data_IF_472835544255
#
_entry.id   IF_472835544255
#
_cell.length_a   1.000
_cell.length_b   1.000
_cell.length_c   1.000
_cell.angle_alpha   90.00
_cell.angle_beta   90.00
_cell.angle_gamma   90.00
#
_symmetry.space_group_name_H-M   'P 1'
#
loop_
_entity.id
_entity.type
_entity.pdbx_description
1 polymer ?
#
# COMPACT_ATOMS: atom_id res chain seq x y z
N UNK A 1 15.49 -1.26 5.38
CA UNK A 1 16.00 -2.60 5.19
C UNK A 1 15.03 -3.43 3.88
N UNK A 2 15.62 -3.86 2.91
CA UNK A 2 15.34 -4.48 1.94
C UNK A 2 14.54 -6.37 2.10
N UNK A 3 13.28 -6.31 1.81
CA UNK A 3 12.90 -7.41 1.70
C UNK A 3 12.21 -7.79 0.75
N UNK A 4 11.74 -9.10 0.20
CA UNK A 4 11.15 -9.44 -0.95
C UNK A 4 9.66 -9.79 -0.32
N UNK A 5 8.83 -10.32 -1.29
CA UNK A 5 7.45 -10.32 -0.98
C UNK A 5 7.33 -11.45 -0.26
N UNK A 6 8.02 -12.85 0.01
CA UNK A 6 8.13 -13.95 0.27
C UNK A 6 8.23 -13.68 1.87
N UNK A 7 9.95 -13.22 2.32
CA UNK A 7 9.95 -12.75 3.44
C UNK A 7 8.95 -11.74 4.32
N UNK A 8 8.56 -11.13 3.29
CA UNK A 8 7.07 -9.92 4.25
C UNK A 8 6.24 -11.11 4.72
N UNK A 9 5.83 -11.79 3.71
CA UNK A 9 4.89 -12.71 4.12
C UNK A 9 4.62 -13.69 5.00
N UNK A 10 6.31 -14.35 5.12
CA UNK A 10 6.27 -15.07 6.03
C UNK A 10 6.57 -14.68 7.52
N UNK A 11 6.79 -13.35 7.70
CA UNK A 11 7.10 -12.40 8.92
C UNK A 11 5.74 -11.85 9.06
N UNK A 12 4.96 -11.55 8.23
CA UNK A 12 3.57 -11.17 8.96
C UNK A 12 2.43 -12.42 9.04
N UNK A 13 2.89 -13.64 8.36
CA UNK A 13 1.99 -14.83 8.56
C UNK A 13 2.36 -15.12 10.09
N UNK A 14 3.48 -14.55 10.29
CA UNK A 14 4.08 -15.10 12.01
C UNK A 14 3.42 -13.71 13.12
N UNK A 15 2.39 -12.84 12.88
CA UNK A 15 2.48 -12.14 13.35
C UNK A 15 3.11 -10.42 13.45
N UNK A 16 4.08 -10.55 12.90
CA UNK A 16 4.55 -9.31 12.96
C UNK A 16 3.65 -8.46 11.27
N UNK A 17 3.94 -6.88 11.57
CA UNK A 17 2.77 -6.02 11.54
C UNK A 17 3.53 -4.60 11.12
N UNK A 18 4.86 -4.79 11.51
CA UNK A 18 5.73 -3.48 11.65
C UNK A 18 6.76 -3.94 10.62
N UNK A 19 6.40 -3.10 9.54
CA UNK A 19 7.43 -2.91 7.96
C UNK A 19 7.19 -1.56 7.69
N UNK A 20 7.60 -0.63 8.49
CA UNK A 20 8.05 0.78 8.29
C UNK A 20 9.11 0.80 7.58
N UNK A 21 9.34 1.47 6.68
CA UNK A 21 10.91 1.97 5.91
C UNK A 21 11.54 0.94 5.11
N UNK A 22 10.51 0.25 4.67
CA UNK A 22 11.52 -0.95 4.26
C UNK A 22 11.16 -0.67 2.80
N UNK A 23 12.68 -1.26 2.15
CA UNK A 23 12.31 -1.21 0.46
C UNK A 23 12.39 -2.40 -0.30
N UNK A 24 11.00 -2.18 -0.62
CA UNK A 24 10.62 -3.57 -1.47
C UNK A 24 11.32 -4.21 -2.37
N UNK A 25 11.60 -5.25 -2.76
CA UNK A 25 12.80 -5.47 -3.82
C UNK A 25 11.18 -6.41 -4.85
N UNK A 26 10.66 -7.00 -4.08
CA UNK A 26 9.41 -7.52 -5.08
C UNK A 26 8.66 -6.08 -5.64
N UNK A 27 7.61 -7.31 -6.86
CA UNK A 27 6.71 -6.49 -7.47
C UNK A 27 5.23 -6.96 -7.08
N UNK A 28 4.70 -7.91 -6.54
CA UNK A 28 4.29 -8.51 -6.52
C UNK A 28 3.35 -9.03 -4.52
N UNK A 29 2.13 -8.45 -5.00
CA UNK A 29 1.32 -8.40 -3.32
C UNK A 29 0.01 -8.50 -3.99
N UNK A 30 -0.26 -8.87 -5.17
CA UNK A 30 -1.46 -8.72 -5.24
C UNK A 30 -2.47 -9.90 -4.25
N UNK A 31 -3.70 -9.57 -4.21
CA UNK A 31 -4.80 -10.48 -3.38
C UNK A 31 -4.16 -10.53 -2.35
N UNK A 32 -3.65 -10.62 -1.17
CA UNK A 32 -3.07 -10.69 -0.30
C UNK A 32 -3.99 -9.71 0.76
N UNK A 33 -3.95 -10.33 2.67
CA UNK A 33 -4.34 -10.00 3.45
C UNK A 33 -3.16 -9.80 4.21
N UNK A 34 -2.98 -8.18 4.27
CA UNK A 34 -2.06 -7.49 4.72
C UNK A 34 -2.91 -6.44 5.84
N UNK A 35 -3.85 -6.70 6.20
CA UNK A 35 -5.13 -5.70 7.13
C UNK A 35 -4.21 -5.51 8.43
N UNK A 36 -4.27 -3.80 8.71
CA UNK A 36 -3.59 -3.59 9.93
C UNK A 36 -1.84 -3.46 9.81
N UNK A 37 -1.18 -3.96 8.43
CA UNK A 37 0.22 -3.65 8.12
C UNK A 37 0.79 -2.43 8.32
N UNK A 38 1.36 -1.88 8.94
CA UNK A 38 2.57 -0.55 9.04
C UNK A 38 3.98 -0.95 7.55
N UNK A 39 3.53 0.02 7.00
CA UNK A 39 4.55 -0.09 5.39
C UNK A 39 4.14 1.69 5.78
N UNK A 40 4.45 2.60 6.77
CA UNK A 40 4.74 3.90 6.51
C UNK A 40 6.12 4.45 6.19
N UNK A 41 6.25 5.10 5.44
CA UNK A 41 7.72 5.44 4.42
C UNK A 41 8.10 4.68 3.82
N UNK A 42 7.33 3.17 3.33
CA UNK A 42 7.67 2.23 2.56
C UNK A 42 7.71 2.42 0.88
N UNK A 43 8.88 2.39 0.31
CA UNK A 43 9.26 2.38 -0.59
C UNK A 43 8.80 0.80 -2.08
N UNK A 44 6.99 1.30 -1.93
CA UNK A 44 6.22 0.31 -2.84
C UNK A 44 5.90 0.64 -4.19
N UNK A 45 7.16 0.96 -4.83
CA UNK A 45 7.05 2.15 -6.09
C UNK A 45 6.98 0.70 -7.15
N UNK A 46 6.19 0.88 -7.93
CA UNK A 46 5.29 -0.26 -8.80
C UNK A 46 5.32 -1.97 -8.61
N UNK A 47 5.06 -1.38 -7.24
CA UNK A 47 4.34 -2.90 -6.56
C UNK A 47 2.71 -3.52 -7.13
N UNK A 48 2.76 -4.14 -7.42
CA UNK A 48 1.05 -4.88 -7.35
C UNK A 48 0.30 -5.10 -5.92
N UNK A 49 -0.26 -4.15 -5.80
CA UNK A 49 -1.15 -4.24 -4.54
C UNK A 49 -2.44 -4.49 -4.98
N UNK A 50 -3.36 -4.81 -6.14
CA UNK A 50 -4.65 -5.09 -7.10
C UNK A 50 -4.81 -6.31 -5.94
N UNK A 51 -6.34 -5.97 -5.71
CA UNK A 51 -7.28 -6.82 -4.53
C UNK A 51 -6.33 -7.08 -3.16
N UNK A 52 -5.87 -6.33 -2.93
CA UNK A 52 -4.74 -6.61 -1.77
C UNK A 52 -6.02 -6.02 -0.63
N UNK A 53 -6.05 -6.58 0.39
CA UNK A 53 -6.22 -6.10 1.22
C UNK A 53 -5.78 -5.36 2.75
N UNK A 54 -5.42 -4.02 2.42
CA UNK A 54 -5.19 -3.03 3.18
C UNK A 54 -6.08 -2.22 4.33
N UNK A 55 -7.00 -2.71 4.67
CA UNK A 55 -8.01 -2.37 5.73
C UNK A 55 -7.30 -2.22 7.19
N UNK A 56 -7.19 -0.35 7.15
CA UNK A 56 -6.32 -0.08 8.52
C UNK A 56 -4.99 0.14 8.90
N UNK A 57 -4.54 -0.35 7.13
CA UNK A 57 -3.41 -0.05 6.87
C UNK A 57 -2.72 1.17 7.49
N UNK A 58 -1.35 1.40 7.91
CA UNK A 58 -0.49 2.46 7.94
C UNK A 58 0.31 2.48 6.28
N UNK A 59 0.14 3.99 6.08
CA UNK A 59 0.87 3.66 4.85
C UNK A 59 1.47 5.60 4.40
N UNK A 60 1.48 6.01 5.75
CA UNK A 60 1.83 7.49 5.81
C UNK A 60 3.13 7.49 5.12
N UNK A 61 3.24 8.47 4.33
CA UNK A 61 4.34 8.73 3.66
C UNK A 61 4.98 7.74 2.68
N UNK A 62 4.40 6.30 2.80
CA UNK A 62 5.04 6.00 1.58
C UNK A 62 4.90 6.19 0.47
N UNK A 63 5.77 5.67 -0.74
CA UNK A 63 5.71 5.65 -2.04
C UNK A 63 5.04 4.60 -2.84
N UNK A 64 4.20 4.96 -3.16
CA UNK A 64 3.21 4.07 -4.02
C UNK A 64 3.20 4.39 -5.46
N UNK A 65 4.39 4.92 -6.21
CA UNK A 65 4.07 5.65 -6.98
C UNK A 65 4.41 4.85 -8.30
N UNK A 66 2.81 4.32 -9.02
CA UNK A 66 2.97 3.56 -10.35
C UNK A 66 2.71 2.21 -9.55
N UNK A 67 2.33 1.70 -8.48
CA UNK A 67 1.37 1.41 -8.09
C UNK A 67 0.27 0.62 -8.52
N UNK A 68 -0.35 -0.72 -8.46
CA UNK A 68 -1.42 -1.14 -8.62
C UNK A 68 -2.28 -1.43 -7.78
N UNK A 69 -3.27 -0.56 -7.68
CA UNK A 69 -3.82 -0.73 -6.14
C UNK A 69 -5.45 -0.86 -6.89
N UNK A 70 -5.33 -0.96 -7.92
CA UNK A 70 -7.26 -1.71 -8.70
C UNK A 70 -7.68 -3.29 -7.61
N UNK A 71 -8.77 -2.17 -7.41
CA UNK A 71 -9.85 -3.16 -6.16
C UNK A 71 -9.42 -3.50 -5.27
N UNK A 72 -7.81 -2.89 -4.79
CA UNK A 72 -7.74 -3.20 -3.23
C UNK A 72 -8.54 -2.54 -2.11
N UNK A 73 -8.35 -2.91 -1.47
CA UNK A 73 -9.28 -2.63 0.15
C UNK A 73 -8.48 -1.42 1.05
N UNK A 74 -8.52 -0.22 1.29
CA UNK A 74 -7.91 0.69 1.71
C UNK A 74 -8.73 1.18 2.60
N UNK A 75 -10.03 0.58 3.37
CA UNK A 75 -11.08 1.25 4.62
C UNK A 75 -10.32 1.30 5.65
N UNK A 76 -10.20 2.41 6.00
CA UNK A 76 -9.91 3.16 7.49
C UNK A 76 -8.11 3.26 7.38
N UNK A 77 -7.49 2.77 6.33
CA UNK A 77 -6.20 3.08 5.79
C UNK A 77 -5.76 4.57 6.17
N UNK A 78 -4.35 4.85 7.17
CA UNK A 78 -3.67 5.80 6.68
C UNK A 78 -2.94 6.45 5.50
N UNK A 79 -3.07 7.45 4.74
CA UNK A 79 -2.14 7.47 3.86
C UNK A 79 -1.68 9.40 3.43
N UNK A 80 -1.57 9.58 5.11
CA UNK A 80 -1.39 11.00 5.43
C UNK A 80 0.38 11.08 4.43
N UNK A 81 0.21 12.16 3.66
CA UNK A 81 1.26 12.69 3.11
C UNK A 81 2.12 11.47 1.88
N UNK A 82 1.40 10.23 1.95
CA UNK A 82 2.08 9.12 0.51
C UNK A 82 1.94 9.48 -0.63
N UNK A 83 3.02 9.44 -1.84
CA UNK A 83 2.95 9.30 -3.17
C UNK A 83 2.34 8.36 -3.82
N UNK A 84 0.66 8.38 -4.23
CA UNK A 84 0.28 7.91 -5.39
C UNK A 84 0.91 8.57 -6.87
N UNK A 85 1.45 8.84 -7.23
CA UNK A 85 1.66 9.94 -8.17
C UNK A 85 1.49 8.37 -9.39
N UNK A 86 0.69 8.33 -10.63
CA UNK A 86 0.53 7.73 -11.35
C UNK A 86 -0.22 5.68 -10.89
N UNK A 87 -0.51 6.09 -9.87
CA UNK A 87 -1.14 4.91 -9.41
C UNK A 87 -2.14 4.46 -9.97
N UNK A 88 -2.14 2.89 -10.29
CA UNK A 88 -4.17 2.69 -10.72
C UNK A 88 -4.88 2.42 -9.14
N UNK A 89 -6.00 3.13 -9.65
CA UNK A 89 -6.76 3.51 -8.01
C UNK A 89 -8.06 3.09 -8.87
N UNK A 90 -8.52 2.13 -9.86
CA UNK A 90 -9.65 2.02 -9.86
C UNK A 90 -9.99 0.87 -9.01
N UNK A 91 -11.27 0.92 -8.76
CA UNK A 91 -12.26 0.43 -7.52
C UNK A 91 -11.47 0.12 -6.56
N UNK A 92 -10.77 0.85 -6.16
CA UNK A 92 -9.97 0.98 -5.13
C UNK A 92 -10.97 1.33 -3.56
N UNK A 93 -11.14 0.80 -2.55
CA UNK A 93 -12.26 1.12 -1.87
C UNK A 93 -11.18 2.27 -0.76
N UNK A 94 -11.55 3.66 -0.59
CA UNK A 94 -11.15 4.38 -0.04
C UNK A 94 -12.08 4.54 1.33
N UNK A 95 -12.98 4.14 1.39
CA UNK A 95 -14.32 4.54 2.22
C UNK A 95 -13.16 4.91 3.75
N UNK A 96 -13.32 5.96 4.59
CA UNK A 96 -12.26 6.13 5.96
C UNK A 96 -11.23 6.48 5.74
N UNK A 97 -11.01 6.29 4.89
CA UNK A 97 -9.07 6.24 4.86
C UNK A 97 -8.81 8.27 4.99
N UNK A 98 -7.59 7.85 5.46
CA UNK A 98 -6.72 9.30 5.55
C UNK A 98 -6.18 9.85 4.43
N UNK A 99 -6.46 10.35 3.93
CA UNK A 99 -5.89 10.80 2.11
C UNK A 99 -5.12 12.70 2.53
N UNK A 100 -5.45 12.80 3.55
CA UNK A 100 -4.89 14.30 4.19
C UNK A 100 -3.23 14.72 3.65
N UNK A 101 -3.04 15.65 2.75
CA UNK A 101 -1.63 15.31 1.86
C UNK A 101 -0.77 14.43 1.03
N UNK A 102 -1.55 13.61 0.94
CA UNK A 102 -1.56 12.56 -0.20
C UNK A 102 -1.12 13.22 -1.22
N UNK A 103 -0.02 12.89 -2.22
CA UNK A 103 0.41 13.12 -3.55
C UNK A 103 -0.20 12.26 -4.84
N UNK A 104 -1.56 12.91 -5.49
CA UNK A 104 -2.38 12.16 -6.44
C UNK A 104 -1.86 12.32 -7.86
N UNK A 105 -0.83 13.31 -8.40
CA UNK A 105 -0.64 13.59 -9.51
C UNK A 105 -0.56 12.41 -10.39
N UNK A 106 -1.51 12.30 -11.63
CA UNK A 106 -1.79 11.78 -12.80
C UNK A 106 -2.39 9.91 -12.27
N UNK A 107 -2.52 9.72 -11.00
CA UNK A 107 -3.32 8.74 -10.59
C UNK A 107 -4.50 8.36 -11.03
N UNK A 108 -5.01 7.55 -11.90
CA UNK A 108 -6.08 7.17 -12.65
C UNK A 108 -7.49 6.88 -11.19
N UNK A 109 -7.97 7.72 -10.68
CA UNK A 109 -9.28 7.84 -9.94
C UNK A 109 -10.21 7.97 -10.36
N UNK A 110 -11.08 6.66 -10.87
CA UNK A 110 -12.07 6.88 -11.15
C UNK A 110 -13.25 6.94 -10.38
N UNK A 111 -13.51 8.03 -9.72
CA UNK A 111 -14.05 8.33 -8.49
C UNK A 111 -16.02 8.43 -9.04
#
# INVERSE_FOLDING_TARGET
>A
MRINAEELLRRYATGERDFADIKFSARLLDGEDLREINLSGADLIRVDLSGTNLRNANLSGARLICANLTAANLEGANLFGADLSGADCIGTNFRDADLSETILSLSLIHI
#
